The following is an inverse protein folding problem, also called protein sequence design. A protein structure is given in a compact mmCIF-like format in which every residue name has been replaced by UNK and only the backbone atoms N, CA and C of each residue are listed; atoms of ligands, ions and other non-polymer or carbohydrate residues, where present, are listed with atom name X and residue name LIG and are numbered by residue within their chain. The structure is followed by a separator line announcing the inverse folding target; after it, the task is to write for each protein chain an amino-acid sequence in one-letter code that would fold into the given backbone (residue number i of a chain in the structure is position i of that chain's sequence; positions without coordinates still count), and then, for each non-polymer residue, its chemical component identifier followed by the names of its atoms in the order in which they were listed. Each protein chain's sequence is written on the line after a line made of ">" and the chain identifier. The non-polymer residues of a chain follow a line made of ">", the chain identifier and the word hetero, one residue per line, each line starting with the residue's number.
data_IF_027042257691
#
_entry.id   IF_027042257691
#
_cell.length_a   1.000
_cell.length_b   1.000
_cell.length_c   1.000
_cell.angle_alpha   90.00
_cell.angle_beta   90.00
_cell.angle_gamma   90.00
#
_symmetry.space_group_name_H-M   'P 1'
#
loop_
_entity.id
_entity.type
_entity.pdbx_description
1 polymer ?
#
# COMPACT_ATOMS: atom_id res chain seq x y z
N UNK A 1 -1.50 2.02 -20.45
CA UNK A 1 -1.64 0.85 -20.55
C UNK A 1 -1.97 -0.17 -18.85
N UNK A 2 -2.49 -0.77 -19.11
CA UNK A 2 -3.02 -1.81 -17.84
C UNK A 2 -1.52 -2.55 -17.64
N UNK A 3 -1.72 -2.30 -16.12
CA UNK A 3 -0.70 -3.10 -15.45
C UNK A 3 -0.57 -4.77 -15.35
N UNK A 4 0.17 -5.66 -16.14
CA UNK A 4 -0.55 -7.28 -15.94
C UNK A 4 -0.87 -7.69 -14.60
N UNK A 5 -1.68 -8.03 -14.18
CA UNK A 5 -2.25 -8.57 -13.05
C UNK A 5 -1.01 -9.94 -12.94
N UNK A 6 -0.35 -10.00 -11.40
CA UNK A 6 0.30 -10.89 -11.18
C UNK A 6 0.10 -11.61 -10.12
N UNK A 7 0.03 -12.98 -10.01
CA UNK A 7 -0.26 -13.93 -8.62
C UNK A 7 -0.04 -13.43 -7.28
N UNK A 8 -0.21 -12.95 -6.56
CA UNK A 8 0.12 -12.70 -4.70
C UNK A 8 -0.39 -14.05 -3.95
N UNK A 9 -0.21 -14.12 -2.58
CA UNK A 9 -0.14 -14.93 -1.60
C UNK A 9 -1.71 -14.88 -1.62
N UNK A 10 -2.73 -16.00 -1.60
CA UNK A 10 -4.10 -16.14 -1.49
C UNK A 10 -4.85 -16.04 0.06
N UNK A 11 -4.09 -15.31 0.97
CA UNK A 11 -4.60 -15.50 2.15
C UNK A 11 -4.66 -14.07 3.02
N UNK A 12 -5.77 -13.32 3.29
CA UNK A 12 -5.78 -12.57 3.90
C UNK A 12 -6.50 -12.21 5.23
N UNK A 13 -6.90 -11.11 5.90
CA UNK A 13 -7.69 -11.08 7.03
C UNK A 13 -8.99 -11.09 6.54
N UNK A 14 -9.82 -10.84 7.70
CA UNK A 14 -11.65 -11.41 7.88
C UNK A 14 -11.76 -10.09 7.20
N UNK A 15 -11.12 -8.81 7.22
CA UNK A 15 -11.61 -7.34 7.02
C UNK A 15 -11.33 -7.07 5.01
N UNK A 16 -10.84 -7.89 4.87
CA UNK A 16 -10.55 -7.90 3.25
C UNK A 16 -12.14 -8.33 2.38
N UNK A 17 -13.02 -8.92 3.25
CA UNK A 17 -14.57 -8.97 3.07
C UNK A 17 -15.54 -7.68 2.72
N UNK A 18 -14.97 -6.62 3.67
CA UNK A 18 -15.45 -5.46 3.45
C UNK A 18 -15.06 -4.75 2.12
N UNK A 19 -14.12 -5.21 0.99
CA UNK A 19 -13.67 -5.05 -0.10
C UNK A 19 -13.98 -5.83 -0.73
N UNK A 20 -15.05 -6.52 -0.98
CA UNK A 20 -15.32 -7.29 -2.07
C UNK A 20 -16.51 -6.18 -2.84
N UNK A 21 -16.31 -6.15 -4.49
CA UNK A 21 -17.39 -5.91 -5.34
C UNK A 21 -18.14 -6.73 -5.82
N UNK A 22 -17.72 -7.60 -6.11
CA UNK A 22 -18.69 -9.11 -6.37
C UNK A 22 -18.17 -10.67 -6.55
N UNK A 23 -19.20 -11.36 -6.26
CA UNK A 23 -18.79 -12.75 -6.39
C UNK A 23 -19.93 -13.44 -7.62
N UNK A 24 -18.96 -14.24 -8.21
CA UNK A 24 -20.01 -14.89 -9.28
C UNK A 24 -19.42 -16.47 -9.61
N UNK A 25 -20.19 -17.77 -9.72
CA UNK A 25 -20.11 -18.90 -9.89
C UNK A 25 -19.59 -19.27 -11.62
N UNK A 26 -18.11 -19.75 -11.68
CA UNK A 26 -18.24 -19.32 -13.04
C UNK A 26 -18.59 -20.60 -13.91
N UNK A 27 -19.44 -20.95 -15.17
CA UNK A 27 -20.36 -22.09 -16.16
C UNK A 27 -19.08 -23.30 -16.00
N UNK A 28 -19.08 -24.32 -15.87
CA UNK A 28 -17.62 -25.10 -16.01
C UNK A 28 -16.91 -25.23 -17.19
N UNK A 29 -17.91 -24.82 -18.39
CA UNK A 29 -16.77 -24.73 -19.74
C UNK A 29 -16.08 -23.61 -19.59
N UNK A 30 -15.81 -22.29 -18.62
CA UNK A 30 -15.13 -21.37 -19.06
C UNK A 30 -13.53 -21.52 -18.21
N UNK A 31 -13.00 -20.86 -18.74
CA UNK A 31 -11.40 -20.49 -18.72
C UNK A 31 -11.24 -19.73 -16.90
N UNK A 32 -11.47 -20.23 -15.63
CA UNK A 32 -11.55 -19.91 -14.65
C UNK A 32 -11.70 -18.53 -14.24
N UNK A 33 -9.80 -18.25 -14.38
CA UNK A 33 -8.58 -17.56 -14.43
C UNK A 33 -9.22 -16.44 -15.31
N UNK A 34 -9.61 -16.45 -16.74
CA UNK A 34 -9.65 -15.85 -17.67
C UNK A 34 -10.61 -15.24 -17.52
N UNK A 35 -12.36 -15.59 -17.04
CA UNK A 35 -12.77 -15.18 -17.53
C UNK A 35 -12.96 -14.21 -15.40
N UNK A 36 -12.75 -14.44 -14.15
CA UNK A 36 -12.21 -13.74 -13.67
C UNK A 36 -11.54 -12.33 -13.73
N UNK A 37 -10.71 -12.51 -14.96
CA UNK A 37 -9.63 -11.27 -14.80
C UNK A 37 -10.68 -10.25 -15.67
N UNK A 38 -11.29 -11.13 -16.40
CA UNK A 38 -12.31 -10.12 -17.37
C UNK A 38 -13.16 -9.15 -16.38
N UNK A 39 -14.05 -9.90 -15.63
CA UNK A 39 -14.93 -9.46 -14.46
C UNK A 39 -13.84 -8.19 -13.63
N UNK A 40 -12.98 -8.38 -13.21
CA UNK A 40 -12.03 -7.44 -12.63
C UNK A 40 -11.79 -6.27 -13.71
N UNK A 41 -11.18 -6.29 -14.86
CA UNK A 41 -10.83 -5.36 -15.71
C UNK A 41 -12.07 -4.72 -16.22
N UNK A 42 -13.20 -5.40 -16.46
CA UNK A 42 -14.67 -4.29 -16.36
C UNK A 42 -14.87 -3.76 -15.54
N UNK A 43 -14.32 -3.72 -14.13
CA UNK A 43 -14.69 -2.47 -13.22
C UNK A 43 -13.25 -2.47 -12.96
N UNK A 44 -13.79 -0.90 -13.00
CA UNK A 44 -12.65 0.18 -12.65
C UNK A 44 -12.15 0.39 -11.36
N UNK A 45 -12.64 0.17 -10.55
CA UNK A 45 -12.85 -0.24 -9.06
C UNK A 45 -11.48 -1.46 -8.55
N UNK A 46 -11.92 -2.70 -9.45
CA UNK A 46 -11.54 -3.96 -9.38
C UNK A 46 -10.02 -3.76 -9.56
N UNK A 47 -8.96 -4.26 -8.34
CA UNK A 47 -7.48 -4.46 -8.13
C UNK A 47 -7.53 -5.32 -7.57
N UNK A 48 -7.93 -6.63 -7.24
CA UNK A 48 -7.58 -7.91 -6.80
C UNK A 48 -8.36 -8.56 -7.30
N UNK A 49 -8.46 -10.02 -7.72
CA UNK A 49 -9.40 -10.95 -7.64
C UNK A 49 -8.65 -12.32 -7.40
N UNK A 50 -9.76 -13.34 -6.79
CA UNK A 50 -9.28 -13.99 -6.36
C UNK A 50 -10.46 -15.52 -7.00
N UNK A 51 -9.45 -16.36 -7.02
CA UNK A 51 -10.86 -17.62 -7.40
C UNK A 51 -11.10 -18.97 -6.24
N UNK A 52 -11.84 -19.58 -5.84
CA UNK A 52 -11.89 -20.39 -5.13
C UNK A 52 -12.31 -21.76 -5.70
N UNK A 53 -12.41 -22.76 -5.99
CA UNK A 53 -12.97 -23.73 -7.17
C UNK A 53 -13.57 -22.89 -8.32
N UNK A 54 -15.20 -22.89 -8.25
CA UNK A 54 -15.55 -22.18 -9.61
C UNK A 54 -16.37 -20.53 -9.07
N UNK A 55 -15.96 -20.42 -8.18
CA UNK A 55 -16.02 -19.11 -7.69
C UNK A 55 -15.10 -17.81 -8.19
N UNK A 56 -15.37 -17.02 -8.53
CA UNK A 56 -14.57 -16.01 -8.85
C UNK A 56 -14.98 -13.89 -7.77
N UNK A 57 -14.60 -14.27 -7.27
CA UNK A 57 -13.97 -12.87 -6.13
C UNK A 57 -13.75 -11.63 -6.64
N UNK A 58 -14.27 -10.65 -6.45
CA UNK A 58 -13.51 -9.46 -7.07
C UNK A 58 -13.10 -8.12 -6.05
N UNK A 59 -12.36 -7.47 -5.63
CA UNK A 59 -12.61 -6.64 -5.14
C UNK A 59 -11.62 -5.34 -5.00
N UNK A 60 -11.78 -4.50 -4.38
CA UNK A 60 -11.45 -3.21 -3.93
C UNK A 60 -10.05 -2.73 -3.64
N UNK A 61 -9.72 -4.15 -2.99
CA UNK A 61 -8.37 -4.49 -2.34
C UNK A 61 -7.30 -4.63 -3.26
N UNK A 62 -5.96 -3.67 -2.72
CA UNK A 62 -4.90 -4.25 -3.27
C UNK A 62 -3.52 -4.82 -2.45
N UNK A 63 -2.77 -5.74 -3.43
CA UNK A 63 -1.98 -6.58 -2.85
C UNK A 63 -0.98 -6.40 -3.82
N UNK A 64 0.30 -6.15 -3.35
CA UNK A 64 1.24 -6.19 -3.71
C UNK A 64 2.09 -7.60 -3.67
N UNK A 65 3.04 -7.11 -4.78
CA UNK A 65 4.27 -8.65 -4.70
C UNK A 65 4.45 -9.17 -3.25
N UNK A 66 4.83 -8.41 -2.75
CA UNK A 66 5.23 -8.39 -1.36
C UNK A 66 4.72 -8.85 0.30
N UNK A 67 3.18 -9.14 -0.25
CA UNK A 67 2.37 -9.24 0.76
C UNK A 67 2.88 -10.65 0.91
N UNK A 68 2.98 -11.15 2.14
CA UNK A 68 3.26 -12.00 2.88
C UNK A 68 1.89 -13.64 3.26
N UNK A 69 1.02 -12.78 3.48
CA UNK A 69 0.04 -13.64 3.73
C UNK A 69 -0.59 -12.81 5.37
N UNK A 70 -1.55 -13.70 5.57
CA UNK A 70 -1.99 -13.21 7.06
C UNK A 70 -1.49 -14.57 7.77
N UNK A 71 -1.05 -14.83 8.95
CA UNK A 71 -1.13 -15.96 9.74
C UNK A 71 -2.27 -16.25 10.75
N UNK A 72 -2.64 -15.07 10.83
CA UNK A 72 -4.27 -15.56 11.43
C UNK A 72 -5.40 -16.11 10.54
N UNK A 73 -4.95 -16.03 9.21
CA UNK A 73 -5.86 -16.68 8.19
C UNK A 73 -7.30 -16.71 8.36
N UNK A 74 -8.03 -15.78 7.92
CA UNK A 74 -9.38 -16.13 8.10
C UNK A 74 -10.44 -16.13 6.55
N UNK A 75 -9.41 -15.82 5.90
CA UNK A 75 -9.86 -15.77 4.26
C UNK A 75 -9.23 -16.38 3.77
N UNK A 76 -9.00 -17.52 2.88
CA UNK A 76 -8.42 -18.08 2.16
C UNK A 76 -8.73 -17.99 0.44
N UNK A 77 -7.60 -18.49 -0.52
CA UNK A 77 -8.50 -18.77 -2.21
C UNK A 77 -7.45 -19.54 -2.64
N UNK A 78 -8.16 -20.14 -3.85
CA UNK A 78 -7.00 -21.55 -4.61
C UNK A 78 -5.50 -20.69 -5.30
N UNK A 79 -5.97 -19.38 -5.76
CA UNK A 79 -5.23 -18.51 -6.66
C UNK A 79 -5.83 -16.63 -6.69
N UNK A 80 -5.19 -16.23 -6.47
CA UNK A 80 -5.22 -14.59 -6.44
C UNK A 80 -4.00 -13.85 -7.51
N UNK A 81 -4.81 -12.58 -8.24
CA UNK A 81 -3.78 -11.38 -8.70
C UNK A 81 -3.91 -10.09 -8.40
N UNK A 82 -3.23 -9.44 -8.65
CA UNK A 82 -3.42 -8.18 -8.46
C UNK A 82 -2.46 -7.44 -9.69
N UNK A 83 -3.39 -6.40 -9.95
CA UNK A 83 -3.18 -4.96 -10.62
C UNK A 83 -1.80 -4.14 -9.97
N UNK A 84 -1.67 -4.11 -8.59
CA UNK A 84 -0.64 -3.26 -7.71
C UNK A 84 0.60 -3.83 -7.67
N UNK A 85 0.66 -5.47 -8.32
CA UNK A 85 2.15 -5.39 -8.75
C UNK A 85 2.97 -4.87 -9.22
N UNK A 86 4.86 -5.03 -8.97
CA UNK A 86 5.72 -4.04 -9.53
C UNK A 86 6.82 -4.96 -9.46
N UNK A 87 7.48 -5.37 -10.40
CA UNK A 87 8.74 -6.51 -10.60
C UNK A 87 9.89 -5.90 -9.52
N UNK A 88 10.04 -4.82 -9.42
CA UNK A 88 11.07 -3.93 -8.46
C UNK A 88 10.34 -3.29 -7.72
N UNK A 89 9.03 -3.79 -7.15
CA UNK A 89 8.74 -3.87 -5.49
C UNK A 89 9.81 -4.10 -4.34
N UNK A 90 10.44 -3.03 -3.76
CA UNK A 90 11.42 -3.35 -2.75
C UNK A 90 11.14 -3.21 -1.56
N UNK A 91 9.84 -2.89 -1.13
CA UNK A 91 8.56 -2.71 0.20
C UNK A 91 9.17 -4.29 0.97
N UNK A 92 9.51 -5.14 0.49
CA UNK A 92 9.55 -6.52 1.33
C UNK A 92 10.87 -6.72 1.72
N UNK A 93 11.94 -5.32 1.85
CA UNK A 93 12.97 -5.49 2.56
C UNK A 93 12.83 -4.09 3.59
N UNK A 94 11.59 -3.54 4.34
CA UNK A 94 11.15 -3.12 4.94
C UNK A 94 11.55 -4.35 6.19
N UNK A 95 12.75 -3.67 7.53
CA UNK A 95 12.32 -4.70 8.16
C UNK A 95 11.98 -4.19 10.02
N UNK A 96 11.78 -3.02 9.77
CA UNK A 96 10.92 -2.34 10.84
C UNK A 96 10.49 -0.79 10.36
N UNK A 97 9.29 -0.41 11.09
CA UNK A 97 8.79 0.78 10.91
C UNK A 97 8.44 1.48 12.46
N UNK A 98 8.33 2.79 12.33
CA UNK A 98 8.13 3.53 13.44
C UNK A 98 7.71 5.21 12.83
N UNK A 99 6.97 5.40 14.02
CA UNK A 99 6.19 6.94 14.16
C UNK A 99 6.35 7.59 15.12
N UNK A 100 6.12 8.59 14.80
CA UNK A 100 5.65 9.70 15.63
C UNK A 100 4.85 9.77 16.98
N UNK A 101 3.63 8.84 16.20
CA UNK A 101 2.72 8.43 17.41
C UNK A 101 1.40 7.60 16.73
N UNK A 102 0.91 6.54 17.42
CA UNK A 102 -0.23 6.12 16.74
C UNK A 102 -1.83 6.13 17.28
N UNK A 103 -2.41 6.65 15.97
CA UNK A 103 -3.92 7.14 16.89
C UNK A 103 -4.48 6.16 17.51
N UNK A 104 -4.86 4.90 16.87
CA UNK A 104 -5.11 3.76 17.77
C UNK A 104 -4.29 2.08 17.34
N UNK A 105 -4.37 1.21 18.38
CA UNK A 105 -3.99 -0.38 18.36
C UNK A 105 -3.94 -0.61 16.55
N UNK A 106 -4.63 -0.56 16.35
CA UNK A 106 -5.07 -0.96 14.49
C UNK A 106 -4.60 0.02 13.91
N UNK A 107 -4.25 0.85 13.63
CA UNK A 107 -3.26 2.09 12.79
C UNK A 107 -1.67 2.16 12.94
N UNK A 108 -1.38 0.93 13.14
CA UNK A 108 0.07 0.94 13.19
C UNK A 108 1.13 1.05 12.58
N UNK A 109 2.25 1.90 11.88
CA UNK A 109 3.25 2.13 11.43
C UNK A 109 3.62 1.32 10.26
N UNK A 110 3.86 -0.15 10.78
CA UNK A 110 3.85 -1.38 9.30
C UNK A 110 2.34 -1.29 8.33
N UNK A 111 1.55 -1.06 8.84
CA UNK A 111 0.48 -0.72 8.47
C UNK A 111 0.17 -0.05 6.63
N UNK A 112 1.53 0.84 6.68
CA UNK A 112 1.88 1.42 5.32
C UNK A 112 2.39 0.78 4.55
N UNK A 113 2.87 -0.63 4.66
CA UNK A 113 4.27 -1.22 4.03
C UNK A 113 4.32 -2.67 4.16
N UNK A 114 3.00 -3.10 4.47
CA UNK A 114 2.49 -4.88 4.90
C UNK A 114 2.19 -4.91 3.58
N UNK A 115 1.91 -4.80 2.54
CA UNK A 115 1.67 -5.08 0.87
C UNK A 115 -0.27 -5.76 0.97
N UNK A 116 -0.64 -4.60 1.68
CA UNK A 116 -1.96 -5.14 1.59
C UNK A 116 -3.20 -3.79 2.01
N UNK A 117 -3.81 -3.68 1.12
CA UNK A 117 -4.80 -2.53 1.14
C UNK A 117 -6.76 -2.97 1.22
N UNK A 118 -7.06 -3.11 2.54
CA UNK A 118 -8.41 -3.22 2.63
C UNK A 118 -9.36 -2.15 3.47
N UNK A 119 -10.19 -1.27 3.15
CA UNK A 119 -10.81 -0.10 3.82
C UNK A 119 -9.62 0.42 4.94
N UNK A 120 -9.73 0.01 5.91
CA UNK A 120 -9.06 0.27 7.20
C UNK A 120 -7.45 0.24 7.47
N UNK A 121 -7.11 -0.84 6.62
CA UNK A 121 -5.65 -1.05 6.69
C UNK A 121 -4.74 0.06 5.81
N UNK A 122 -4.73 1.00 7.12
CA UNK A 122 -3.66 2.54 6.73
C UNK A 122 -3.03 2.75 8.12
N UNK A 123 -1.53 3.21 8.06
CA UNK A 123 -0.96 4.31 8.96
C UNK A 123 -1.71 4.73 9.15
N UNK A 124 -2.11 5.89 10.41
CA UNK A 124 -2.57 7.31 11.32
C UNK A 124 -2.11 7.39 12.23
N UNK A 125 -1.47 8.74 12.39
CA UNK A 125 -1.39 9.33 13.56
C UNK A 125 -1.79 9.90 14.29
N UNK A 126 -1.16 10.10 15.86
CA UNK A 126 -2.29 11.67 16.30
C UNK A 126 -1.97 12.78 15.61
N UNK A 127 -3.14 13.56 16.22
CA UNK A 127 -2.78 15.32 15.84
C UNK A 127 -2.09 15.25 17.14
N UNK A 128 -0.76 16.10 16.53
CA UNK A 128 0.15 16.88 17.64
C UNK A 128 0.61 17.71 17.85
N UNK A 129 1.42 18.62 18.40
CA UNK A 129 1.65 19.86 18.45
C UNK A 129 3.76 19.45 17.99
N UNK A 130 3.91 20.03 17.06
CA UNK A 130 5.02 19.23 16.13
C UNK A 130 4.87 18.65 15.13
N UNK A 131 6.28 17.96 14.41
CA UNK A 131 6.08 17.05 13.27
C UNK A 131 5.58 16.08 13.53
N UNK A 132 4.48 15.53 12.70
CA UNK A 132 4.04 14.14 12.50
C UNK A 132 5.00 13.28 11.49
N UNK A 133 5.16 12.52 12.18
CA UNK A 133 6.10 11.78 11.25
C UNK A 133 6.37 10.14 10.80
N UNK A 134 6.42 9.54 9.90
CA UNK A 134 6.49 8.15 9.75
C UNK A 134 8.13 7.52 8.84
N UNK A 135 8.84 6.35 9.63
CA UNK A 135 9.62 5.82 9.20
C UNK A 135 9.74 4.68 8.78
N UNK A 136 10.49 4.02 7.64
CA UNK A 136 10.84 2.91 7.51
C UNK A 136 12.50 2.18 7.42
N UNK A 137 12.91 1.36 7.47
CA UNK A 137 14.14 0.97 8.00
C UNK A 137 14.52 -0.39 6.62
N UNK A 138 14.89 0.24 5.54
CA UNK A 138 15.01 -0.89 4.19
C UNK A 138 16.37 -2.11 4.77
N UNK A 139 16.92 -1.76 5.97
CA UNK A 139 17.31 -3.01 6.61
C UNK A 139 19.15 -2.68 6.02
N UNK A 140 19.37 -2.13 5.01
CA UNK A 140 20.66 -2.25 4.12
C UNK A 140 20.30 -0.74 3.45
N UNK A 141 21.58 -0.02 3.06
CA UNK A 141 21.44 1.27 1.72
C UNK A 141 20.47 0.53 0.37
N UNK A 142 19.42 0.83 0.07
CA UNK A 142 18.96 0.48 -1.38
C UNK A 142 18.98 1.83 -2.45
N UNK A 143 18.95 1.34 -3.41
CA UNK A 143 18.79 2.46 -4.80
C UNK A 143 17.03 2.47 -4.64
N UNK A 144 16.46 3.47 -4.59
CA UNK A 144 15.38 3.76 -4.53
C UNK A 144 14.76 5.15 -6.12
N UNK A 145 14.54 4.58 -6.75
CA UNK A 145 13.83 5.06 -8.28
C UNK A 145 12.61 5.90 -8.16
N UNK A 146 11.68 4.76 -7.51
CA UNK A 146 10.59 5.48 -7.69
C UNK A 146 9.35 5.09 -5.74
N UNK A 147 9.06 6.21 -5.05
CA UNK A 147 8.22 5.94 -4.30
C UNK A 147 6.79 6.72 -4.61
N UNK A 148 5.80 5.02 -4.57
CA UNK A 148 4.26 5.48 -4.89
C UNK A 148 3.59 5.38 -3.44
N UNK A 149 2.81 6.24 -3.15
CA UNK A 149 1.87 6.40 -1.77
C UNK A 149 0.80 6.24 -2.40
N UNK A 150 -0.30 5.20 -1.89
CA UNK A 150 -1.65 4.82 -1.56
C UNK A 150 -2.15 6.10 -0.63
N UNK A 151 -2.85 7.34 -0.63
CA UNK A 151 -3.80 7.83 0.05
C UNK A 151 -4.57 7.33 0.71
N UNK A 152 -5.15 7.45 1.91
CA UNK A 152 -6.31 6.75 2.86
C UNK A 152 -7.52 6.93 1.85
N UNK A 153 -8.23 5.77 1.78
CA UNK A 153 -9.39 5.38 0.83
C UNK A 153 -10.78 5.67 2.00
N UNK A 154 -11.13 5.48 2.96
CA UNK A 154 -11.96 5.41 3.97
C UNK A 154 -12.80 6.43 3.71
N UNK A 155 -12.62 7.73 2.83
CA UNK A 155 -13.65 8.83 2.52
C UNK A 155 -13.67 9.62 4.06
N UNK A 156 -12.95 9.58 4.90
CA UNK A 156 -12.82 10.18 6.05
C UNK A 156 -12.08 11.82 5.55
N UNK A 157 -12.63 12.76 6.23
CA UNK A 157 -12.67 14.39 5.51
C UNK A 157 -11.58 14.98 6.19
N UNK A 158 -10.28 13.95 6.37
CA UNK A 158 -9.02 14.20 6.98
C UNK A 158 -7.95 13.02 6.24
N UNK A 159 -8.29 13.43 4.55
CA UNK A 159 -6.40 12.51 4.17
C UNK A 159 -5.90 13.90 4.48
N UNK A 160 -5.04 13.43 5.34
CA UNK A 160 -3.98 14.80 6.26
C UNK A 160 -2.25 14.26 5.33
N UNK A 161 -2.78 14.11 4.12
CA UNK A 161 -1.24 13.82 3.22
C UNK A 161 -1.10 15.45 2.76
N UNK A 162 -0.57 16.69 3.37
CA UNK A 162 -0.42 17.76 3.45
C UNK A 162 0.93 18.30 3.64
N UNK A 163 1.70 19.06 3.02
CA UNK A 163 2.68 19.63 3.15
C UNK A 163 3.90 18.74 3.35
N UNK A 164 3.90 17.49 2.79
CA UNK A 164 5.41 16.41 3.43
C UNK A 164 6.50 16.72 2.42
N UNK A 165 7.72 16.37 3.86
CA UNK A 165 8.77 16.23 2.86
C UNK A 165 8.85 14.91 3.22
N UNK A 166 9.52 14.23 1.89
CA UNK A 166 10.24 12.86 1.76
C UNK A 166 11.58 12.81 2.14
N UNK A 167 12.11 12.10 2.52
CA UNK A 167 13.68 11.95 2.90
C UNK A 167 14.35 10.21 2.99
N UNK A 168 15.46 9.96 2.11
CA UNK A 168 15.98 8.90 2.29
C UNK A 168 17.33 8.75 2.32
N UNK A 169 18.09 8.45 3.07
CA UNK A 169 19.24 8.23 3.41
C UNK A 169 19.70 7.65 4.11
N UNK A 170 21.23 7.33 4.76
CA UNK A 170 21.89 6.24 5.60
C UNK A 170 21.92 6.99 7.10
N UNK A 171 21.42 8.20 7.48
CA UNK A 171 21.56 8.46 9.20
C UNK A 171 20.23 7.98 9.48
N UNK A 172 20.86 7.60 11.03
CA UNK A 172 19.27 6.91 11.61
C UNK A 172 19.39 8.49 12.83
N UNK A 173 19.60 8.76 12.53
CA UNK A 173 19.35 10.60 13.48
C UNK A 173 18.43 11.80 12.51
N UNK A 174 17.68 10.96 11.63
CA UNK A 174 16.37 11.83 11.38
C UNK A 174 17.26 12.95 10.17
N UNK A 175 18.38 12.61 10.32
CA UNK A 175 18.94 14.19 9.06
C UNK A 175 18.96 13.42 7.44
N UNK A 176 18.75 13.14 6.98
CA UNK A 176 18.72 12.44 5.81
C UNK A 176 18.63 13.36 4.07
N UNK A 177 18.97 13.34 3.23
CA UNK A 177 18.70 13.75 1.55
C UNK A 177 17.38 14.31 1.56
N UNK A 178 16.98 15.09 1.19
CA UNK A 178 15.24 14.95 0.65
C UNK A 178 15.27 14.41 -0.72
N UNK A 179 14.46 13.23 -1.07
CA UNK A 179 13.88 12.66 -1.70
C UNK A 179 13.27 13.33 -2.75
N UNK A 180 11.84 13.93 -2.18
CA UNK A 180 10.75 14.39 -2.86
C UNK A 180 10.38 15.74 -1.72
N UNK A 181 9.48 16.22 -2.01
CA UNK A 181 8.71 17.41 -1.38
C UNK A 181 6.74 17.21 -2.16
N UNK A 182 6.06 17.42 -1.32
CA UNK A 182 4.69 17.54 -1.59
C UNK A 182 3.87 18.84 -0.65
N UNK A 183 3.81 19.98 -1.28
CA UNK A 183 2.99 20.84 -0.98
C UNK A 183 2.00 21.15 -0.67
N UNK A 184 1.24 20.16 -1.16
CA UNK A 184 -0.34 20.24 -1.41
C UNK A 184 -1.05 19.18 -0.63
N UNK A 185 -2.66 19.44 -0.41
CA UNK A 185 -3.35 18.29 0.11
C UNK A 185 -3.62 17.74 -1.20
N UNK A 186 -3.29 16.43 -0.31
CA UNK A 186 -3.58 14.88 -1.71
C UNK A 186 -4.95 14.58 -1.07
N UNK A 187 -5.63 14.32 -2.65
CA UNK A 187 -7.47 13.79 -2.32
C UNK A 187 -7.32 12.77 -1.54
N UNK A 188 -8.81 12.41 -1.53
CA UNK A 188 -8.81 10.61 -0.51
C UNK A 188 -8.87 9.65 -1.81
N UNK A 189 -7.55 8.85 -1.45
CA UNK A 189 -7.45 7.50 -2.59
C UNK A 189 -6.68 7.78 -3.32
N UNK A 190 -6.25 9.25 -3.70
CA UNK A 190 -4.83 9.46 -4.67
C UNK A 190 -3.79 8.31 -4.71
N UNK A 191 -3.48 8.67 -5.62
CA UNK A 191 -1.72 7.11 -5.66
C UNK A 191 -1.04 8.42 -5.96
N UNK A 192 -0.24 8.86 -5.33
CA UNK A 192 0.84 10.01 -5.63
C UNK A 192 1.95 9.08 -5.56
N UNK A 193 2.89 9.52 -6.85
CA UNK A 193 3.92 9.23 -7.40
C UNK A 193 5.52 9.70 -7.25
N UNK A 194 6.68 9.52 -6.88
CA UNK A 194 7.29 10.55 -6.71
C UNK A 194 8.62 9.65 -6.92
N UNK A 195 9.22 11.17 -7.89
CA UNK A 195 10.48 10.04 -8.83
C UNK A 195 11.42 11.33 -8.97
N UNK A 196 12.82 10.84 -8.52
CA UNK A 196 13.62 12.10 -8.60
C UNK A 196 14.37 12.08 -9.53
N UNK A 197 15.02 12.98 -10.14
CA UNK A 197 15.79 12.96 -11.51
C UNK A 197 16.90 12.18 -11.65
N UNK A 198 17.84 11.29 -10.73
CA UNK A 198 18.60 9.99 -10.25
C UNK A 198 17.89 9.17 -9.15
N UNK A 199 18.14 7.80 -9.69
CA UNK A 199 17.55 7.08 -7.83
C UNK A 199 18.42 7.28 -7.01
N UNK A 200 18.12 7.54 -5.70
CA UNK A 200 18.81 7.82 -4.05
C UNK A 200 18.68 6.56 -3.53
N UNK A 201 20.57 6.43 -3.10
CA UNK A 201 20.61 5.10 -2.41
C UNK A 201 20.72 5.21 -0.81
N UNK A 202 20.08 4.76 0.05
CA UNK A 202 19.52 5.64 1.35
C UNK A 202 19.35 4.32 2.05
N UNK A 203 18.89 4.02 3.42
CA UNK A 203 18.54 2.52 3.92
C UNK A 203 17.34 3.44 4.80
N UNK A 204 17.31 4.36 5.84
CA UNK A 204 15.87 5.61 5.88
C UNK A 204 14.75 5.77 5.36
N UNK A 205 13.52 5.66 4.96
CA UNK A 205 12.84 6.00 4.43
C UNK A 205 11.87 7.08 5.22
N UNK A 206 11.79 8.53 4.93
CA UNK A 206 10.93 9.29 6.29
C UNK A 206 10.49 10.22 5.39
N UNK A 207 8.98 9.95 5.87
CA UNK A 207 7.73 11.19 5.41
C UNK A 207 7.58 12.24 6.61
N UNK A 208 7.15 13.43 6.53
CA UNK A 208 7.63 14.33 7.65
C UNK A 208 6.66 15.02 7.23
N UNK A 209 5.53 15.92 8.00
CA UNK A 209 4.71 16.94 8.14
C UNK A 209 4.69 17.73 9.08
N UNK A 210 4.53 19.14 8.84
CA UNK A 210 5.05 20.43 9.66
C UNK A 210 3.52 20.84 10.54
N UNK A 211 2.50 20.67 9.96
CA UNK A 211 1.05 21.07 10.12
C UNK A 211 0.22 20.99 10.98
N UNK A 212 0.90 20.18 12.41
CA UNK A 212 -0.12 20.15 13.23
C UNK A 212 -0.75 18.97 12.97
N UNK A 213 -0.75 18.34 11.88
CA UNK A 213 -1.78 17.37 11.08
C UNK A 213 -1.33 15.94 11.55
N UNK A 214 -2.47 15.21 11.59
CA UNK A 214 -2.34 13.87 11.25
C UNK A 214 -1.63 13.32 10.19
N UNK A 215 -0.60 12.31 10.42
CA UNK A 215 0.10 11.77 8.99
C UNK A 215 -0.51 10.67 8.79
N UNK A 216 -0.92 10.03 7.10
CA UNK A 216 -1.88 8.85 6.97
C UNK A 216 -1.64 8.81 5.56
N UNK A 217 -1.80 7.35 5.41
CA UNK A 217 -1.39 6.67 4.17
C UNK A 217 -2.18 5.08 3.80
N UNK A 218 -2.51 4.16 3.31
CA UNK A 218 -2.86 3.14 2.94
C UNK A 218 -1.82 2.52 2.74
N UNK A 219 -0.60 3.01 1.63
CA UNK A 219 0.47 1.49 1.53
C UNK A 219 1.37 2.69 0.79
N UNK A 220 2.74 2.67 0.96
CA UNK A 220 3.62 2.70 0.19
C UNK A 220 4.39 1.56 -0.66
N UNK A 221 4.30 1.68 -1.71
CA UNK A 221 5.26 0.70 -2.58
C UNK A 221 6.80 1.97 -2.44
N UNK A 222 8.04 0.85 -2.62
CA UNK A 222 9.28 0.98 -2.71
C UNK A 222 9.99 0.73 -4.01
N UNK A 223 10.58 1.25 -4.82
CA UNK A 223 10.39 0.57 -6.12
C UNK A 223 12.17 1.15 -6.53
N UNK A 224 12.91 0.09 -7.17
CA UNK A 224 14.29 0.30 -7.39
C UNK A 224 13.81 0.43 -9.02
#
# INVERSE_FOLDING_TARGET
>A
MLSPSSKVTPSFPSDVLECILDNVTLADTSPAIHACALLCLLNKACQLYCLRDRECWTFTAMVTGTWKGDSASTVTYDICYSTWYHSNDITHFVIGTSASSIYNPLSTPDKAVNGFICKWDCFHSNEQNGMSWWRADLGAPRSVSTIQVQTRRDGYWRSNFHHVIITLGNSSDYVNPVFDTYPYKATSGELLTFTPSTPIIGRYLQFDTNDNVHLSFSEIKIIS
#
